data_IF_875566728963
#
_entry.id   IF_875566728963
#
_cell.length_a   1.000
_cell.length_b   1.000
_cell.length_c   1.000
_cell.angle_alpha   90.00
_cell.angle_beta   90.00
_cell.angle_gamma   90.00
#
_symmetry.space_group_name_H-M   'P 1'
#
loop_
_entity.id
_entity.type
_entity.pdbx_description
1 polymer ?
2 water ?
#
# COMPACT_ATOMS: atom_id res chain seq x y z
N UNK A 1 -8.21 8.63 -8.19
CA UNK A 1 -7.19 7.56 -8.01
C UNK A 1 -7.38 6.87 -6.66
N UNK A 2 -7.22 5.55 -6.65
CA UNK A 2 -7.14 4.79 -5.41
C UNK A 2 -5.73 4.19 -5.34
N UNK A 3 -4.96 4.62 -4.34
CA UNK A 3 -3.56 4.22 -4.23
C UNK A 3 -3.33 3.57 -2.86
N UNK A 4 -2.85 2.33 -2.87
CA UNK A 4 -2.75 1.51 -1.66
C UNK A 4 -1.36 0.87 -1.58
N UNK A 5 -0.62 1.17 -0.52
CA UNK A 5 0.72 0.61 -0.30
C UNK A 5 0.87 -0.11 1.03
N UNK A 6 1.36 -1.35 0.98
CA UNK A 6 1.57 -2.15 2.19
C UNK A 6 2.99 -2.70 2.21
N UNK A 7 3.71 -2.41 3.29
CA UNK A 7 5.06 -2.91 3.48
C UNK A 7 5.12 -3.62 4.84
N UNK A 8 5.52 -4.90 4.84
CA UNK A 8 5.41 -5.72 6.04
C UNK A 8 6.59 -6.67 6.24
N UNK A 9 6.99 -6.82 7.50
CA UNK A 9 7.87 -7.92 7.91
C UNK A 9 7.22 -8.63 9.09
#
# INVERSE_FOLDING_TARGET
>A
AVVTGVTAV
#
